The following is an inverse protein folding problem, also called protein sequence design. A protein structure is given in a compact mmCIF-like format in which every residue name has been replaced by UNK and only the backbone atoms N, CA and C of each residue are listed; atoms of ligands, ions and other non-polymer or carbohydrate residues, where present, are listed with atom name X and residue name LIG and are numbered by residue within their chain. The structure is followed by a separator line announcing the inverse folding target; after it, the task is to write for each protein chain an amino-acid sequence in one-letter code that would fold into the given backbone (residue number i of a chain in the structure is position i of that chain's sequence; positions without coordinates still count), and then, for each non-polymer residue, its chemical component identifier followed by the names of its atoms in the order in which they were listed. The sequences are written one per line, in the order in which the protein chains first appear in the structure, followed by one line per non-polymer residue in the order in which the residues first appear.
data_IF_437861608451
#
_entry.id   IF_437861608451
#
_cell.length_a   1.000
_cell.length_b   1.000
_cell.length_c   1.000
_cell.angle_alpha   90.00
_cell.angle_beta   90.00
_cell.angle_gamma   90.00
#
_symmetry.space_group_name_H-M   'P 1'
#
loop_
_entity.id
_entity.type
_entity.pdbx_description
1 polymer ?
#
# COMPACT_ATOMS: atom_id res chain seq x y z
N UNK A 1 -8.12 -1.80 -19.21
CA UNK A 1 -7.16 -1.33 -18.23
C UNK A 1 -6.29 -2.48 -17.81
N UNK A 2 -4.71 -2.38 -17.28
CA UNK A 2 -4.18 -2.99 -17.04
C UNK A 2 -4.60 -4.11 -16.10
N UNK A 3 -4.19 -5.95 -16.76
CA UNK A 3 -5.02 -6.87 -15.44
C UNK A 3 -4.25 -6.96 -14.29
N UNK A 4 -2.74 -6.16 -14.19
CA UNK A 4 -1.75 -6.85 -13.12
C UNK A 4 -2.51 -5.30 -11.91
N UNK A 5 -2.66 -4.74 -12.41
CA UNK A 5 -3.58 -3.11 -11.85
C UNK A 5 -4.48 -3.46 -10.91
N UNK A 6 -5.51 -4.63 -11.53
CA UNK A 6 -7.12 -4.30 -11.14
C UNK A 6 -6.95 -5.91 -9.88
N UNK A 7 -5.90 -6.86 -10.23
CA UNK A 7 -5.32 -7.76 -9.43
C UNK A 7 -4.83 -7.08 -7.89
N UNK A 8 -4.01 -6.26 -7.62
CA UNK A 8 -2.99 -5.83 -7.20
C UNK A 8 -4.44 -4.69 -6.00
N UNK A 9 -5.37 -3.90 -6.98
CA UNK A 9 -5.74 -3.26 -6.47
C UNK A 9 -7.06 -4.16 -5.29
N UNK A 10 -7.94 -5.10 -6.21
CA UNK A 10 -8.66 -6.34 -5.45
C UNK A 10 -8.10 -6.88 -4.43
N UNK A 11 -6.67 -6.73 -4.06
CA UNK A 11 -5.62 -7.56 -2.92
C UNK A 11 -5.81 -6.37 -1.52
N UNK A 12 -5.32 -5.05 -2.25
CA UNK A 12 -5.28 -4.01 -1.58
C UNK A 12 -6.66 -3.44 -1.12
N UNK A 13 -7.88 -3.82 -1.90
CA UNK A 13 -8.85 -3.71 -0.94
C UNK A 13 -9.64 -4.52 -0.09
N UNK A 14 -9.30 -5.11 0.49
CA UNK A 14 -8.93 -5.89 1.48
C UNK A 14 -7.72 -5.64 3.02
N UNK A 15 -7.41 -4.29 2.88
CA UNK A 15 -6.58 -3.74 4.51
C UNK A 15 -7.04 -4.69 5.54
N UNK A 16 -8.15 -4.47 5.44
CA UNK A 16 -8.56 -4.76 6.98
C UNK A 16 -9.56 -6.04 7.64
N UNK A 17 -8.89 -6.91 6.76
CA UNK A 17 -9.12 -8.50 7.01
C UNK A 17 -8.30 -9.12 7.98
N UNK A 18 -7.31 -8.41 8.76
CA UNK A 18 -6.24 -9.38 9.22
C UNK A 18 -6.11 -8.42 10.63
N UNK A 19 -6.86 -7.82 11.55
CA UNK A 19 -7.19 -7.05 12.78
C UNK A 19 -6.71 -7.95 13.74
N UNK A 20 -6.55 -9.23 14.14
CA UNK A 20 -6.49 -10.40 15.04
C UNK A 20 -5.20 -10.67 15.02
N UNK A 21 -4.36 -10.36 13.96
CA UNK A 21 -2.75 -10.91 13.86
C UNK A 21 -1.88 -10.10 15.11
N UNK A 22 -1.29 -10.91 16.05
CA UNK A 22 -0.72 -10.38 17.05
C UNK A 22 0.37 -9.03 16.73
N UNK A 23 1.22 -10.13 15.69
CA UNK A 23 2.26 -8.96 14.75
C UNK A 23 2.52 -7.57 14.18
N UNK A 24 1.00 -7.86 13.68
CA UNK A 24 0.98 -6.44 12.71
C UNK A 24 0.49 -5.41 13.45
N UNK A 25 1.37 -5.07 12.86
CA UNK A 25 1.56 -3.15 13.38
C UNK A 25 0.18 -2.46 13.35
N UNK A 26 0.34 -1.57 14.30
CA UNK A 26 -1.46 -0.82 14.03
C UNK A 26 -1.08 0.27 14.29
N UNK A 27 -0.19 1.10 14.11
CA UNK A 27 -0.05 3.28 13.66
C UNK A 27 1.35 2.65 13.11
N UNK A 28 1.49 1.73 11.81
CA UNK A 28 2.23 1.79 10.71
C UNK A 28 1.79 1.29 9.71
N UNK A 29 2.04 1.83 7.86
CA UNK A 29 1.07 1.49 7.20
C UNK A 29 1.43 0.15 7.00
N UNK A 30 0.71 -0.67 6.82
CA UNK A 30 1.03 -2.23 5.94
C UNK A 30 -0.21 -2.36 4.82
N UNK A 31 0.18 -2.64 4.39
CA UNK A 31 -0.83 -3.69 2.75
C UNK A 31 -1.37 -4.97 4.15
N UNK A 32 -2.34 -5.29 2.81
CA UNK A 32 -3.18 -6.46 3.48
C UNK A 32 -2.81 -7.49 3.35
N UNK A 33 -1.87 -7.98 2.49
CA UNK A 33 -0.72 -8.80 2.09
C UNK A 33 0.43 -8.47 1.15
N UNK A 34 1.31 -9.80 1.20
CA UNK A 34 2.39 -9.83 0.79
C UNK A 34 3.82 -8.85 1.24
N UNK A 35 5.04 -8.99 0.48
CA UNK A 35 6.09 -7.66 0.86
C UNK A 35 5.93 -6.29 0.77
N UNK A 36 6.33 -5.57 1.66
CA UNK A 36 6.38 -3.59 2.07
C UNK A 36 7.50 -3.87 1.87
N UNK A 37 8.09 -2.92 0.98
CA UNK A 37 9.75 -2.33 1.56
C UNK A 37 9.77 -0.62 1.40
N UNK A 38 10.69 -0.03 0.57
CA UNK A 38 10.76 0.85 0.62
C UNK A 38 10.03 1.78 0.15
N UNK A 39 9.83 2.96 1.20
CA UNK A 39 8.82 4.22 0.90
C UNK A 39 9.72 4.88 -0.32
N UNK A 40 8.49 5.55 -1.33
CA UNK A 40 8.64 6.49 -2.34
C UNK A 40 8.07 7.20 -2.36
N UNK A 41 8.39 8.27 -3.13
CA UNK A 41 7.37 9.49 -3.65
C UNK A 41 6.64 10.25 -2.12
N UNK A 42 7.38 10.60 -1.15
CA UNK A 42 6.97 11.06 0.06
C UNK A 42 6.71 12.02 0.00
N UNK A 43 5.84 13.00 -0.14
CA UNK A 43 5.13 14.51 -0.50
C UNK A 43 4.10 14.71 0.16
N UNK A 44 4.43 16.56 0.45
CA UNK A 44 2.94 16.98 0.08
C UNK A 44 2.61 17.74 -1.21
N UNK A 45 1.21 16.84 -1.57
CA UNK A 45 1.31 18.15 -2.85
C UNK A 45 -0.37 18.13 -2.48
N UNK A 46 -1.10 19.39 -3.09
CA UNK A 46 -2.15 19.77 -3.35
C UNK A 46 -2.90 20.12 -1.76
N UNK A 47 -2.35 20.14 -0.74
CA UNK A 47 -2.60 20.56 0.62
C UNK A 47 -3.02 18.91 1.44
N UNK A 48 -2.45 17.82 0.69
CA UNK A 48 -2.63 16.33 0.87
C UNK A 48 -1.12 15.72 1.07
N UNK A 49 -0.93 14.85 2.39
CA UNK A 49 0.10 13.80 2.08
C UNK A 49 0.15 12.74 1.45
N UNK A 50 1.26 12.11 0.22
CA UNK A 50 1.07 11.13 -0.42
C UNK A 50 2.42 10.19 -0.15
N UNK A 51 2.00 9.34 0.13
CA UNK A 51 3.18 8.55 0.51
C UNK A 51 3.03 7.18 -0.07
N UNK A 52 3.58 6.55 -1.50
CA UNK A 52 3.81 5.35 -1.79
C UNK A 52 4.88 4.84 -1.18
N UNK A 53 5.16 3.15 -1.55
CA UNK A 53 6.07 2.61 -1.06
C UNK A 53 6.08 0.87 -2.39
N UNK A 54 7.36 0.58 -2.56
CA UNK A 54 7.25 -0.70 -3.24
C UNK A 54 6.59 -1.69 -2.79
N UNK A 55 5.76 -2.45 -2.95
CA UNK A 55 4.72 -3.65 -3.45
C UNK A 55 5.00 -4.95 -3.78
N UNK A 56 5.22 -6.19 -3.19
CA UNK A 56 4.77 -7.25 -4.00
C UNK A 56 3.55 -8.08 -3.64
N UNK A 57 2.44 -7.51 -4.46
CA UNK A 57 1.03 -8.15 -3.53
C UNK A 57 0.91 -9.76 -3.20
N UNK A 58 1.57 -10.48 -4.00
CA UNK A 58 1.30 -11.92 -4.16
C UNK A 58 2.07 -12.94 -3.68
N UNK A 59 2.91 -12.26 -2.97
CA UNK A 59 3.80 -12.55 -1.88
C UNK A 59 4.81 -12.50 -1.23
N UNK A 60 5.38 -13.19 0.28
CA UNK A 60 6.06 -11.99 1.05
C UNK A 60 7.47 -12.81 0.92
N UNK A 61 7.90 -11.90 -0.24
CA UNK A 61 9.29 -12.39 -0.47
C UNK A 61 9.65 -11.46 -1.38
N UNK A 62 10.67 -10.46 -1.99
CA UNK A 62 11.24 -10.08 -3.39
C UNK A 62 10.83 -10.55 -4.36
N UNK A 63 9.95 -9.62 -5.22
CA UNK A 63 9.34 -10.20 -6.53
C UNK A 63 9.04 -8.92 -7.43
N UNK A 64 7.99 -8.95 -8.51
CA UNK A 64 7.18 -7.48 -9.26
C UNK A 64 7.52 -6.45 -8.38
N UNK A 65 7.66 -5.25 -8.37
CA UNK A 65 7.59 -3.97 -7.85
C UNK A 65 6.41 -3.74 -7.96
N UNK A 66 5.36 -3.29 -7.17
CA UNK A 66 3.96 -2.23 -7.52
C UNK A 66 4.61 -0.75 -7.02
N UNK A 67 4.03 0.11 -6.87
CA UNK A 67 4.12 1.05 -6.17
C UNK A 67 2.32 1.56 -5.69
N UNK A 68 2.21 0.99 -4.44
CA UNK A 68 0.94 1.15 -3.63
C UNK A 68 0.98 2.66 -3.33
N UNK A 69 -0.05 3.15 -3.13
CA UNK A 69 -0.09 4.38 -2.91
C UNK A 69 -1.63 4.84 -1.69
N UNK A 70 -1.03 5.36 -0.43
CA UNK A 70 -1.88 6.01 0.35
C UNK A 70 -1.47 7.64 0.79
N UNK A 71 -2.76 8.10 0.96
CA UNK A 71 -2.87 9.49 1.51
C UNK A 71 -3.20 9.87 3.16
N UNK A 72 -2.71 10.92 3.44
CA UNK A 72 -3.17 11.29 4.70
C UNK A 72 -3.45 12.95 4.78
N UNK A 73 -4.37 13.47 5.36
CA UNK A 73 -4.51 14.78 5.56
C UNK A 73 -3.81 15.34 6.99
N UNK A 74 -3.36 14.26 7.29
CA UNK A 74 -2.69 14.63 9.10
C UNK A 74 -1.65 13.85 9.88
N UNK A 75 -0.96 12.80 8.54
CA UNK A 75 -0.30 11.74 8.51
C UNK A 75 -0.40 11.16 10.25
N UNK A 76 -1.49 10.69 10.34
CA UNK A 76 -2.37 10.01 11.33
C UNK A 76 -2.91 9.10 11.53
N UNK A 77 -3.85 9.10 9.80
CA UNK A 77 -4.85 8.58 9.41
C UNK A 77 -4.50 8.55 8.35
N UNK A 78 -4.35 7.13 7.53
CA UNK A 78 -4.10 7.07 6.26
C UNK A 78 -5.01 5.85 5.53
N UNK A 79 -5.44 6.78 4.18
CA UNK A 79 -6.33 6.62 3.23
C UNK A 79 -6.00 5.39 1.94
N UNK A 80 -6.07 3.87 1.99
CA UNK A 80 -5.25 3.46 0.58
C UNK A 80 -5.85 4.36 -0.86
N UNK A 81 -5.31 3.99 -1.59
CA UNK A 81 -5.84 5.05 -2.80
C UNK A 81 -5.06 3.59 -3.97
N UNK A 82 -5.89 4.00 -5.36
CA UNK A 82 -5.43 3.20 -6.24
C UNK A 82 -4.07 2.48 -6.75
N UNK A 83 -3.27 1.47 -6.79
CA UNK A 83 -2.47 1.02 -6.82
C UNK A 83 -1.92 1.90 -7.72
N UNK A 84 -0.56 2.94 -7.87
CA UNK A 84 -0.05 3.64 -9.06
C UNK A 84 0.77 3.30 -9.89
N UNK A 85 1.28 2.28 -9.36
CA UNK A 85 2.71 1.72 -10.70
C UNK A 85 2.14 -0.14 -10.67
N UNK A 86 2.67 -0.39 -11.85
CA UNK A 86 2.66 -2.10 -11.93
C UNK A 86 3.88 -2.00 -12.94
N UNK A 87 4.70 -3.28 -12.95
CA UNK A 87 5.54 -3.69 -13.56
C UNK A 87 5.35 -3.64 -14.97
#
# INVERSE_FOLDING_TARGET
MNSLLNQANTILSQANKSADDHWRPKFHITPPSGLLNDPNGFIQFDGQYHLFFQWHPFACQHGPKFWAHCTSDDLIQWNFKPTALAP
#
